data_IF_746389672151
#
_entry.id   IF_746389672151
#
_cell.length_a   1.000
_cell.length_b   1.000
_cell.length_c   1.000
_cell.angle_alpha   90.00
_cell.angle_beta   90.00
_cell.angle_gamma   90.00
#
_symmetry.space_group_name_H-M   'P 1'
#
loop_
_entity.id
_entity.type
_entity.pdbx_description
1 polymer ?
#
# COMPACT_ATOMS: atom_id res chain seq x y z
N UNK A 1 -9.16 -4.88 9.89
CA UNK A 1 -8.88 -6.20 9.05
C UNK A 1 -8.31 -6.38 8.27
N UNK A 2 -7.40 -7.39 8.41
CA UNK A 2 -6.47 -7.92 7.86
C UNK A 2 -6.44 -9.18 6.53
N UNK A 3 -5.98 -8.75 5.11
CA UNK A 3 -5.77 -9.47 4.32
C UNK A 3 -4.81 -10.10 3.87
N UNK A 4 -3.92 -11.39 3.55
CA UNK A 4 -2.81 -12.09 3.41
C UNK A 4 -2.88 -12.75 2.13
N UNK A 5 -1.63 -12.40 1.87
CA UNK A 5 -1.56 -12.85 0.60
C UNK A 5 -0.17 -13.32 0.74
N UNK A 6 0.45 -14.23 -0.50
CA UNK A 6 1.43 -14.88 -0.44
C UNK A 6 2.04 -15.02 -1.58
N UNK A 7 3.32 -14.11 -1.66
CA UNK A 7 4.17 -13.36 -3.47
C UNK A 7 5.26 -14.92 -3.65
N UNK A 8 5.15 -15.30 -4.95
CA UNK A 8 6.13 -15.74 -5.35
C UNK A 8 7.30 -15.00 -6.09
N UNK A 9 7.79 -14.26 -4.93
CA UNK A 9 9.30 -13.03 -5.00
C UNK A 9 9.56 -13.47 -3.38
N UNK A 10 10.83 -13.05 -3.26
CA UNK A 10 11.45 -13.09 -1.71
C UNK A 10 10.77 -11.57 -1.13
N UNK A 11 11.22 -11.68 0.44
CA UNK A 11 10.58 -10.29 1.20
C UNK A 11 11.62 -9.39 0.27
N UNK A 12 13.08 -9.21 -0.12
CA UNK A 12 13.57 -8.44 -0.52
C UNK A 12 12.69 -7.73 -1.83
N UNK A 13 13.16 -8.60 -2.45
CA UNK A 13 11.94 -7.86 -3.79
C UNK A 13 10.51 -7.05 -3.68
N UNK A 14 9.64 -7.84 -2.85
CA UNK A 14 8.24 -6.78 -2.57
C UNK A 14 9.10 -5.47 -1.81
N UNK A 15 10.08 -6.15 -0.69
CA UNK A 15 10.38 -4.99 0.03
C UNK A 15 10.70 -3.57 -1.14
N UNK A 16 11.56 -3.64 -1.92
CA UNK A 16 11.81 -2.55 -3.11
C UNK A 16 10.84 -1.71 -3.57
N UNK A 17 9.33 -2.98 -3.93
CA UNK A 17 8.08 -2.21 -4.51
C UNK A 17 7.68 -1.06 -4.10
N UNK A 18 7.59 -1.62 -2.47
CA UNK A 18 6.99 -0.80 -0.93
C UNK A 18 7.65 0.69 -1.17
N UNK A 19 9.36 0.32 -1.46
CA UNK A 19 10.21 1.36 -0.94
C UNK A 19 10.41 2.42 -2.39
N UNK A 20 10.03 1.88 -3.51
CA UNK A 20 9.95 2.32 -4.52
C UNK A 20 8.47 3.50 -4.18
N UNK A 21 8.36 4.47 -4.22
CA UNK A 21 6.80 5.42 -3.88
C UNK A 21 6.34 5.63 -5.35
N UNK A 22 6.86 5.35 -6.33
CA UNK A 22 6.31 5.62 -7.73
C UNK A 22 6.15 4.84 -8.31
N UNK A 23 6.00 3.29 -7.58
CA UNK A 23 5.08 2.49 -8.05
C UNK A 23 3.19 2.46 -6.78
N UNK A 24 3.48 3.29 -6.09
CA UNK A 24 2.43 3.26 -5.39
C UNK A 24 0.74 3.15 -5.66
N UNK A 25 0.78 3.94 -6.95
CA UNK A 25 -0.12 3.40 -8.06
C UNK A 25 -0.82 2.32 -8.69
N UNK A 26 0.32 1.78 -8.88
CA UNK A 26 0.37 0.70 -9.46
C UNK A 26 -0.36 -0.62 -8.64
N UNK A 27 -0.06 -0.37 -7.53
CA UNK A 27 -0.77 -1.58 -6.29
C UNK A 27 -1.89 -0.71 -5.15
N UNK A 28 -2.12 0.46 -5.20
CA UNK A 28 -3.21 1.17 -4.16
C UNK A 28 -4.40 1.51 -5.27
N UNK A 29 -5.20 0.86 -4.65
CA UNK A 29 -6.73 0.83 -5.86
C UNK A 29 -7.23 2.36 -5.76
N UNK A 30 -7.66 2.88 -6.68
CA UNK A 30 -8.23 4.31 -6.61
C UNK A 30 -7.27 5.45 -6.83
N UNK A 31 -6.07 4.84 -7.14
CA UNK A 31 -5.13 6.32 -7.47
C UNK A 31 -4.79 6.12 -8.61
N UNK A 32 -4.92 7.29 -9.66
CA UNK A 32 -4.92 7.78 -10.81
C UNK A 32 -3.79 8.30 -11.32
N UNK A 33 -2.65 8.99 -10.43
CA UNK A 33 -1.07 9.25 -10.39
C UNK A 33 -0.74 9.18 -9.17
N UNK A 34 0.67 9.42 -9.22
CA UNK A 34 1.75 10.03 -8.39
C UNK A 34 2.56 10.96 -8.80
N UNK A 35 2.15 12.35 -8.19
CA UNK A 35 2.77 13.64 -8.39
C UNK A 35 3.80 13.69 -8.05
N UNK A 36 4.13 13.44 -6.88
CA UNK A 36 5.88 13.33 -6.25
C UNK A 36 6.05 12.57 -5.25
N UNK A 37 7.05 12.35 -4.74
CA UNK A 37 7.88 10.93 -3.52
C UNK A 37 8.87 12.02 -3.00
N UNK A 38 8.55 12.12 -1.59
CA UNK A 38 10.05 12.63 -1.19
C UNK A 38 10.83 11.55 -1.53
N UNK A 39 11.98 12.84 -1.25
CA UNK A 39 13.49 11.84 -1.28
C UNK A 39 14.26 10.70 -0.56
N UNK A 40 13.60 10.88 0.84
CA UNK A 40 13.72 9.64 1.75
C UNK A 40 12.35 8.55 2.02
N UNK A 41 11.97 9.05 1.08
CA UNK A 41 10.94 7.55 1.07
C UNK A 41 11.61 6.48 1.28
N UNK A 42 11.05 5.60 2.06
CA UNK A 42 9.81 5.31 3.27
C UNK A 42 10.31 5.58 4.58
N UNK A 43 11.07 6.65 4.89
CA UNK A 43 11.78 6.86 6.20
C UNK A 43 10.09 7.67 6.49
N UNK A 44 9.80 7.63 7.92
CA UNK A 44 9.44 8.29 8.79
C UNK A 44 9.01 9.90 8.64
N UNK A 45 7.71 10.45 8.08
CA UNK A 45 7.30 11.54 7.92
C UNK A 45 7.15 11.31 6.71
N UNK A 46 7.66 11.18 5.79
CA UNK A 46 8.04 11.12 4.58
C UNK A 46 6.53 10.67 3.73
N UNK A 47 6.31 11.45 2.51
CA UNK A 47 5.14 11.37 1.83
C UNK A 47 4.81 10.96 -0.04
N UNK A 48 4.15 10.35 -0.03
CA UNK A 48 3.53 10.84 -1.33
C UNK A 48 2.13 11.61 -1.78
N UNK A 49 2.26 12.47 -2.52
CA UNK A 49 1.57 13.31 -3.16
C UNK A 49 1.00 12.53 -4.42
N UNK A 50 -0.44 12.19 -4.14
CA UNK A 50 -1.21 11.43 -5.63
C UNK A 50 -2.45 12.01 -5.81
N UNK A 51 -2.84 11.26 -6.69
CA UNK A 51 -4.58 11.99 -7.03
C UNK A 51 -5.01 10.53 -7.18
N UNK A 52 -6.71 11.01 -6.70
CA UNK A 52 -7.28 9.93 -6.46
C UNK A 52 -8.86 9.94 -7.56
N UNK A 53 -9.24 9.50 -8.30
CA UNK A 53 -10.57 9.06 -9.09
C UNK A 53 -9.86 8.85 -10.71
N UNK A 54 -10.92 9.40 -11.41
CA UNK A 54 -10.95 9.57 -13.20
C UNK A 54 -11.13 11.28 -13.15
N UNK A 55 -10.93 11.19 -13.69
CA UNK A 55 -11.20 12.42 -14.79
C UNK A 55 -12.38 12.70 -15.12
N UNK A 56 -13.15 13.88 -14.61
CA UNK A 56 -12.96 14.93 -14.29
C UNK A 56 -13.12 15.32 -12.92
N UNK A 57 -13.76 14.13 -12.00
CA UNK A 57 -13.57 13.62 -10.51
C UNK A 57 -12.41 13.56 -10.12
N UNK A 58 -11.09 14.09 -10.20
CA UNK A 58 -9.91 13.68 -9.60
C UNK A 58 -9.30 14.48 -8.67
N UNK A 59 -9.39 13.97 -7.39
CA UNK A 59 -9.01 14.60 -6.36
C UNK A 59 -7.16 14.45 -5.52
N UNK A 60 -6.96 15.34 -5.34
CA UNK A 60 -5.35 15.21 -4.97
C UNK A 60 -4.79 15.49 -3.57
N UNK A 61 -4.37 14.50 -3.14
CA UNK A 61 -4.38 13.69 -1.75
C UNK A 61 -2.98 13.35 -1.54
N UNK A 62 -2.70 13.21 0.07
CA UNK A 62 -1.46 12.62 0.44
C UNK A 62 -1.47 11.35 1.31
N UNK A 63 -0.18 10.45 0.89
CA UNK A 63 -0.24 9.41 2.02
C UNK A 63 1.22 9.72 2.53
N UNK A 64 1.40 9.78 4.48
CA UNK A 64 2.50 10.20 4.82
C UNK A 64 2.76 8.76 5.93
N UNK A 65 3.96 8.36 5.75
CA UNK A 65 4.68 7.28 6.59
C UNK A 65 4.60 7.48 8.02
N UNK A 66 3.85 6.82 8.89
CA UNK A 66 3.67 6.65 10.17
C UNK A 66 5.22 6.29 11.18
N UNK A 67 5.38 4.77 10.40
CA UNK A 67 6.76 4.55 10.90
C UNK A 67 6.83 3.14 9.68
N UNK A 68 7.99 2.89 9.86
CA UNK A 68 9.04 1.78 8.95
C UNK A 68 10.28 1.24 9.29
N UNK A 69 10.11 -0.44 9.69
CA UNK A 69 11.39 -1.30 9.75
C UNK A 69 11.65 -1.55 8.25
N UNK A 70 12.56 -1.63 8.20
CA UNK A 70 12.76 -1.70 6.43
C UNK A 70 13.03 -3.23 6.37
N UNK A 71 12.04 -3.54 4.82
CA UNK A 71 12.15 -4.70 5.16
C UNK A 71 11.41 -5.75 5.62
N UNK A 72 10.64 -5.42 6.87
CA UNK A 72 9.56 -5.84 7.34
C UNK A 72 7.77 -5.16 7.78
N UNK A 73 8.35 -3.95 8.00
CA UNK A 73 6.56 -3.41 7.96
C UNK A 73 7.03 -2.03 7.65
N UNK A 74 5.70 -1.50 7.05
CA UNK A 74 5.62 -0.26 6.52
C UNK A 74 4.35 -0.06 6.81
N UNK A 75 3.86 1.33 8.00
CA UNK A 75 2.58 1.95 8.22
C UNK A 75 2.60 3.10 7.72
N UNK A 76 1.10 2.91 6.83
CA UNK A 76 0.85 4.54 6.29
C UNK A 76 -0.36 5.08 6.80
N UNK A 77 -0.62 6.30 6.59
CA UNK A 77 -1.47 7.28 7.09
C UNK A 77 -2.10 8.09 5.86
N UNK A 78 -2.96 7.46 5.05
CA UNK A 78 -3.92 7.53 4.24
C UNK A 78 -5.51 8.45 4.62
N UNK A 79 -5.22 9.29 3.56
CA UNK A 79 -6.64 10.70 3.99
C UNK A 79 -7.58 9.61 3.18
N UNK A 80 -8.97 9.38 3.79
CA UNK A 80 -10.30 9.47 3.44
C UNK A 80 -10.85 10.92 3.59
N UNK A 81 -11.41 11.21 2.27
CA UNK A 81 -12.27 12.28 1.68
C UNK A 81 -13.36 12.09 2.55
N UNK A 82 -14.50 12.71 3.39
CA UNK A 82 -13.78 14.44 3.39
C UNK A 82 -13.06 14.53 4.74
N UNK A 83 -13.28 13.96 5.67
CA UNK A 83 -12.45 14.30 7.08
C UNK A 83 -11.74 12.86 7.57
N UNK A 84 -11.44 11.83 6.91
CA UNK A 84 -10.89 11.11 7.46
C UNK A 84 -9.57 10.50 7.49
N UNK A 85 -9.06 9.79 8.47
CA UNK A 85 -7.99 8.85 7.90
C UNK A 85 -7.73 7.65 8.28
N UNK A 86 -7.15 6.54 7.19
CA UNK A 86 -7.48 5.32 7.52
C UNK A 86 -5.57 5.08 8.01
N UNK A 87 -5.39 4.06 8.53
CA UNK A 87 -3.87 3.11 8.82
C UNK A 87 -3.20 2.27 8.30
N UNK A 88 -2.84 1.78 7.07
CA UNK A 88 -2.51 0.70 6.86
C UNK A 88 -1.03 0.29 7.11
N UNK A 89 -1.13 -0.96 7.23
CA UNK A 89 -0.13 -1.84 7.88
C UNK A 89 0.31 -2.64 7.17
N UNK A 90 1.61 -2.65 6.28
CA UNK A 90 2.05 -4.04 5.39
C UNK A 90 3.17 -4.39 6.37
N UNK A 91 3.00 -5.80 6.35
CA UNK A 91 3.71 -6.72 7.41
C UNK A 91 4.37 -7.56 6.38
N UNK A 92 5.82 -7.71 5.95
CA UNK A 92 6.28 -8.88 5.35
C UNK A 92 7.24 -10.02 6.16
N UNK A 93 6.68 -11.07 5.57
CA UNK A 93 7.52 -12.31 6.60
C UNK A 93 7.72 -13.00 5.52
N UNK A 94 8.81 -14.03 5.70
CA UNK A 94 9.40 -15.01 5.03
C UNK A 94 8.66 -16.29 4.80
N UNK A 95 8.97 -16.61 3.67
CA UNK A 95 7.87 -18.32 3.49
C UNK A 95 8.84 -19.33 3.11
N UNK A 96 8.88 -20.33 2.87
CA UNK A 96 10.02 -21.95 2.66
C UNK A 96 9.96 -21.24 0.85
N UNK A 97 10.69 -22.11 0.20
CA UNK A 97 11.02 -21.84 -1.10
C UNK A 97 11.13 -20.28 -1.62
N UNK A 98 11.69 -19.14 -1.04
CA UNK A 98 11.80 -18.09 -1.40
C UNK A 98 10.94 -16.88 -1.79
N UNK A 99 9.49 -17.35 -1.06
CA UNK A 99 8.73 -16.72 -1.13
C UNK A 99 8.26 -15.64 0.02
N UNK A 100 7.37 -14.89 0.07
CA UNK A 100 6.93 -14.04 0.93
C UNK A 100 5.55 -13.67 1.23
N UNK A 101 5.02 -13.66 2.43
CA UNK A 101 3.39 -13.69 2.91
C UNK A 101 3.88 -11.79 3.29
N UNK A 102 2.54 -11.27 2.75
CA UNK A 102 2.34 -10.16 2.75
C UNK A 102 1.06 -9.81 3.40
N UNK A 103 1.13 -9.41 4.63
CA UNK A 103 -0.06 -8.90 5.70
C UNK A 103 -0.54 -7.70 5.53
N UNK A 104 -1.78 -6.98 4.51
CA UNK A 104 -2.11 -5.85 4.88
C UNK A 104 -3.26 -5.49 5.86
N UNK A 105 -3.17 -4.48 6.59
CA UNK A 105 -4.24 -4.57 7.72
C UNK A 105 -4.64 -2.85 7.80
N UNK A 106 -5.74 -2.83 7.54
CA UNK A 106 -6.25 -1.39 7.30
C UNK A 106 -7.09 -1.20 8.62
N UNK A 107 -7.37 -0.06 8.91
CA UNK A 107 -8.20 0.31 9.99
C UNK A 107 -8.43 1.77 9.88
N UNK A 108 -9.44 2.10 10.85
CA UNK A 108 -9.94 3.76 10.72
C UNK A 108 -9.13 4.19 11.77
N UNK A 109 -8.33 5.35 11.16
CA UNK A 109 -7.41 6.03 12.54
C UNK A 109 -7.98 7.35 12.46
N UNK A 110 -9.24 7.73 12.47
CA UNK A 110 -10.02 8.94 12.83
C UNK A 110 -11.73 8.50 12.58
N UNK A 111 -12.60 9.90 13.00
CA UNK A 111 -13.99 9.88 13.00
C UNK A 111 -13.81 10.42 11.76
N UNK A 112 -15.29 10.53 11.02
CA UNK A 112 -16.13 9.87 11.41
C UNK A 112 -16.38 7.94 11.14
N UNK A 113 -15.41 7.56 10.39
CA UNK A 113 -14.63 6.43 9.93
C UNK A 113 -15.06 5.52 10.99
N UNK A 114 -14.06 5.40 12.62
CA UNK A 114 -14.26 4.52 13.23
C UNK A 114 -15.36 4.75 13.76
N UNK A 115 -16.81 5.23 14.02
CA UNK A 115 -17.71 5.12 14.24
C UNK A 115 -18.52 4.24 13.39
N UNK A 116 -18.28 3.87 12.16
CA UNK A 116 -19.33 3.03 11.24
C UNK A 116 -18.66 1.58 11.84
N UNK A 117 -19.73 0.58 12.07
CA UNK A 117 -19.71 -0.37 12.20
C UNK A 117 -18.69 -1.79 11.90
N UNK A 118 -17.79 -2.48 12.14
CA UNK A 118 -16.80 -3.35 11.75
C UNK A 118 -17.57 -4.03 10.19
N UNK A 119 -18.85 -4.56 10.19
CA UNK A 119 -19.15 -5.12 8.97
C UNK A 119 -19.61 -3.94 7.78
N UNK A 120 -19.93 -2.99 8.04
CA UNK A 120 -19.93 -2.09 6.88
C UNK A 120 -18.44 -1.23 6.45
N UNK A 121 -17.23 -1.30 7.26
CA UNK A 121 -15.87 -1.36 6.76
C UNK A 121 -15.26 -2.09 6.15
N UNK A 122 -15.61 -3.36 6.18
CA UNK A 122 -15.72 -5.06 5.64
C UNK A 122 -15.52 -4.46 4.61
N UNK A 123 -17.03 -4.36 3.93
CA UNK A 123 -17.93 -4.53 3.08
C UNK A 123 -16.99 -3.53 1.30
N UNK A 124 -16.28 -2.73 1.59
CA UNK A 124 -15.82 -1.63 0.86
C UNK A 124 -14.17 -1.92 0.87
N UNK A 125 -13.65 -2.29 2.14
CA UNK A 125 -12.21 -2.09 2.68
C UNK A 125 -11.88 -3.32 2.28
N UNK A 126 -12.68 -4.42 2.26
CA UNK A 126 -12.06 -6.07 2.15
C UNK A 126 -11.93 -6.19 0.48
N UNK A 127 -12.45 -6.08 -0.37
CA UNK A 127 -12.02 -6.28 -2.25
C UNK A 127 -11.25 -5.15 -2.96
N UNK A 128 -11.46 -4.44 -1.83
CA UNK A 128 -10.14 -3.03 -2.11
C UNK A 128 -8.48 -3.73 -1.74
N UNK A 129 -8.77 -4.23 -0.43
CA UNK A 129 -7.44 -4.72 -0.28
C UNK A 129 -7.08 -6.22 -0.64
N UNK A 130 -7.51 -6.38 -1.35
CA UNK A 130 -7.31 -7.83 -1.80
C UNK A 130 -6.66 -7.39 -3.19
N UNK A 131 -7.48 -6.89 -4.26
CA UNK A 131 -7.00 -5.98 -5.25
C UNK A 131 -5.54 -5.45 -5.21
N UNK A 132 -5.01 -4.67 -4.28
CA UNK A 132 -4.20 -3.83 -3.82
C UNK A 132 -3.01 -5.17 -3.57
N UNK A 133 -3.65 -5.99 -2.73
CA UNK A 133 -2.09 -7.05 -2.81
C UNK A 133 -2.13 -8.31 -3.35
N UNK A 134 -3.11 -8.37 -4.72
CA UNK A 134 -2.79 -8.87 -5.87
C UNK A 134 -1.95 -8.15 -6.86
N UNK A 135 -2.06 -6.76 -6.95
CA UNK A 135 -1.30 -5.99 -7.73
C UNK A 135 0.62 -5.89 -7.42
N UNK A 136 0.15 -5.33 -5.91
CA UNK A 136 1.54 -5.50 -5.67
C UNK A 136 2.23 -6.83 -5.93
N UNK A 137 1.60 -8.56 -5.30
CA UNK A 137 2.44 -9.70 -6.08
C UNK A 137 2.73 -9.37 -7.27
N UNK A 138 1.56 -9.04 -8.04
CA UNK A 138 2.18 -8.92 -9.98
C UNK A 138 3.34 -7.95 -10.02
N UNK A 139 2.70 -6.64 -9.59
CA UNK A 139 4.37 -6.12 -9.76
C UNK A 139 5.72 -6.74 -8.92
N UNK A 140 5.89 -7.36 -8.19
CA UNK A 140 6.87 -8.11 -7.16
C UNK A 140 7.60 -9.17 -7.91
N UNK A 141 6.75 -9.92 -8.32
CA UNK A 141 6.56 -11.32 -9.44
C UNK A 141 7.09 -11.30 -10.73
N UNK A 142 7.06 -9.93 -11.00
CA UNK A 142 7.60 -9.91 -12.63
C UNK A 142 9.37 -9.50 -12.54
N UNK A 143 9.43 -10.69 -13.66
CA UNK A 143 11.08 -10.95 -13.32
C UNK A 143 11.82 -9.94 -14.59
N UNK A 144 12.34 -8.73 -13.74
CA UNK A 144 12.75 -8.20 -15.09
C UNK A 144 14.13 -9.28 -15.16
N UNK A 145 14.29 -9.71 -16.94
CA UNK A 145 15.14 -10.33 -17.37
C UNK A 145 16.70 -9.76 -17.04
N UNK A 146 17.17 -9.65 -16.15
CA UNK A 146 18.77 -9.68 -15.93
C UNK A 146 19.47 -9.36 -17.84
N UNK A 147 19.56 -8.03 -18.27
CA UNK A 147 20.16 -7.93 -19.49
C UNK A 147 21.43 -9.10 -19.48
N UNK A 148 21.44 -9.99 -19.99
CA UNK A 148 23.16 -11.08 -20.59
C UNK A 148 23.57 -9.71 -21.61
N UNK A 149 24.68 -9.22 -20.89
CA UNK A 149 25.62 -8.82 -21.48
C UNK A 149 26.64 -9.94 -22.25
#
# INVERSE_FOLDING_TARGET
MTVTRDIAATRERVWEVLANGWTYSGWVVGNSRIRAVDSNWPAPGTRILHSIGTWPAVINDETVVHSCVPGEELVLLAKVRPAATARITLRLSDLPGGQCRVAMTEVAASRPLSWMPDSVQLLGVAPRNRECTWRLAKIAEQHVPEAVE
#
